data_IF_581405477532
#
_entry.id   IF_581405477532
#
_cell.length_a   1.000
_cell.length_b   1.000
_cell.length_c   1.000
_cell.angle_alpha   90.00
_cell.angle_beta   90.00
_cell.angle_gamma   90.00
#
_symmetry.space_group_name_H-M   'P 1'
#
loop_
_entity.id
_entity.type
_entity.pdbx_description
1 polymer ?
#
# COMPACT_ATOMS: atom_id res chain seq x y z
N UNK A 1 -1.96 -7.94 -19.96
CA UNK A 1 -2.41 -9.54 -19.22
C UNK A 1 -3.83 -9.53 -18.69
N UNK A 2 -4.85 -9.99 -18.84
CA UNK A 2 -6.03 -9.35 -18.62
C UNK A 2 -6.68 -9.88 -17.68
N UNK A 3 -7.25 -9.00 -17.02
CA UNK A 3 -7.67 -8.12 -15.95
C UNK A 3 -8.80 -9.26 -15.90
N UNK A 4 -8.50 -10.13 -15.13
CA UNK A 4 -10.05 -11.09 -14.67
C UNK A 4 -11.06 -9.89 -14.40
N UNK A 5 -12.21 -9.67 -14.99
CA UNK A 5 -13.58 -9.01 -14.43
C UNK A 5 -14.10 -9.32 -13.86
N UNK A 6 -13.50 -9.47 -12.44
CA UNK A 6 -14.51 -9.43 -11.31
C UNK A 6 -15.68 -8.86 -11.17
N UNK A 7 -16.87 -9.57 -11.47
CA UNK A 7 -18.05 -8.80 -10.73
C UNK A 7 -17.87 -7.80 -9.54
N UNK A 8 -18.89 -7.13 -9.15
CA UNK A 8 -19.28 -6.01 -8.17
C UNK A 8 -19.01 -6.75 -6.84
N UNK A 9 -18.65 -7.27 -6.20
CA UNK A 9 -18.32 -7.89 -4.90
C UNK A 9 -17.01 -7.89 -3.89
N UNK A 10 -16.89 -7.81 -3.11
CA UNK A 10 -15.85 -7.44 -2.04
C UNK A 10 -14.47 -8.29 -2.83
N UNK A 11 -13.44 -7.85 -2.24
CA UNK A 11 -12.22 -7.95 -2.67
C UNK A 11 -11.46 -8.24 -1.36
N UNK A 12 -10.97 -9.55 -1.15
CA UNK A 12 -10.03 -9.62 -0.30
C UNK A 12 -8.52 -8.81 0.04
N UNK A 13 -7.79 -8.45 -1.23
CA UNK A 13 -6.73 -7.78 -0.91
C UNK A 13 -6.75 -6.81 -2.64
N UNK A 14 -6.59 -5.35 -1.53
CA UNK A 14 -6.27 -4.44 -2.46
C UNK A 14 -4.58 -4.12 -2.74
N UNK A 15 -4.06 -4.48 -3.80
CA UNK A 15 -2.47 -4.31 -4.07
C UNK A 15 -2.03 -2.68 -4.78
N UNK A 16 -1.51 -1.94 -3.88
CA UNK A 16 -0.75 -0.70 -4.29
C UNK A 16 0.65 -0.66 -4.37
N UNK A 17 1.07 -0.57 -5.81
CA UNK A 17 2.40 -0.48 -6.85
C UNK A 17 2.61 0.34 -7.20
N UNK A 18 4.32 0.69 -6.70
CA UNK A 18 4.92 2.11 -6.36
C UNK A 18 6.24 1.66 -7.18
N UNK A 19 6.57 1.70 -8.14
CA UNK A 19 8.24 1.42 -8.83
C UNK A 19 7.57 1.68 -10.01
N UNK A 20 8.79 2.94 -10.85
CA UNK A 20 8.68 3.59 -12.70
C UNK A 20 9.06 2.75 -13.06
N UNK A 21 10.14 0.95 -12.78
CA UNK A 21 10.69 0.39 -13.36
C UNK A 21 10.58 -1.29 -13.13
N UNK A 22 9.74 -1.65 -14.71
CA UNK A 22 9.32 -3.15 -13.94
C UNK A 22 10.70 -4.01 -13.83
N UNK A 23 11.80 -3.78 -14.52
CA UNK A 23 13.06 -4.57 -14.66
C UNK A 23 13.52 -4.64 -12.84
N UNK A 24 12.56 -3.66 -12.03
CA UNK A 24 13.25 -3.99 -10.54
C UNK A 24 13.13 -5.23 -9.34
N UNK A 25 14.00 -5.16 -8.35
CA UNK A 25 13.20 -6.12 -7.81
C UNK A 25 12.02 -5.90 -6.70
N UNK A 26 11.58 -4.69 -6.70
CA UNK A 26 10.26 -4.42 -6.41
C UNK A 26 9.01 -5.02 -7.15
N UNK A 27 9.36 -4.86 -8.64
CA UNK A 27 8.45 -5.47 -9.25
C UNK A 27 8.14 -6.85 -8.84
N UNK A 28 9.60 -7.92 -8.41
CA UNK A 28 9.52 -8.99 -8.60
C UNK A 28 8.96 -9.11 -6.75
N UNK A 29 8.97 -8.28 -6.06
CA UNK A 29 8.56 -8.42 -4.82
C UNK A 29 6.50 -8.66 -5.04
N UNK A 30 6.32 -7.86 -6.11
CA UNK A 30 4.52 -7.43 -6.44
C UNK A 30 4.27 -8.91 -7.52
N UNK A 31 5.10 -9.20 -8.01
CA UNK A 31 4.69 -10.56 -8.50
C UNK A 31 4.63 -11.71 -7.91
N UNK A 32 5.59 -11.83 -6.74
CA UNK A 32 5.68 -12.88 -5.66
C UNK A 32 4.77 -12.36 -4.80
N UNK A 33 3.86 -11.33 -4.47
CA UNK A 33 2.96 -11.12 -3.97
C UNK A 33 1.46 -11.70 -4.23
N UNK A 34 1.33 -11.49 -5.72
CA UNK A 34 0.63 -11.70 -6.69
C UNK A 34 0.53 -13.31 -6.53
N UNK A 35 1.39 -14.19 -6.76
CA UNK A 35 1.34 -15.91 -7.08
C UNK A 35 1.26 -15.86 -5.52
N UNK A 36 1.14 -15.14 -4.25
CA UNK A 36 0.98 -15.94 -2.99
C UNK A 36 -0.50 -15.83 -2.80
N UNK A 37 -1.21 -14.81 -3.19
CA UNK A 37 -2.90 -14.54 -2.96
C UNK A 37 -3.40 -15.33 -4.08
N UNK A 38 -2.72 -15.57 -5.08
CA UNK A 38 -3.63 -16.11 -6.21
C UNK A 38 -3.33 -18.10 -5.41
N UNK A 39 -2.30 -18.70 -5.12
CA UNK A 39 -1.88 -19.96 -4.16
C UNK A 39 -3.21 -20.10 -3.32
N UNK A 40 -3.58 -19.42 -2.64
CA UNK A 40 -4.41 -18.79 -1.70
C UNK A 40 -5.87 -18.87 -1.56
N UNK A 41 -6.23 -19.12 -3.51
CA UNK A 41 -7.41 -18.50 -3.60
C UNK A 41 -7.97 -16.75 -3.53
N UNK A 42 -7.48 -16.34 -2.99
CA UNK A 42 -7.88 -15.02 -2.85
C UNK A 42 -7.77 -14.47 -3.70
N UNK A 43 -9.31 -13.32 -3.83
CA UNK A 43 -9.51 -12.47 -4.37
C UNK A 43 -8.63 -11.28 -4.84
N UNK A 44 -8.16 -10.24 -5.32
CA UNK A 44 -6.82 -9.11 -5.65
C UNK A 44 -7.03 -8.21 -6.30
N UNK A 45 -7.44 -7.17 -6.47
CA UNK A 45 -6.71 -6.18 -7.59
C UNK A 45 -5.22 -5.41 -7.41
N UNK A 46 -4.70 -5.43 -8.24
CA UNK A 46 -3.34 -4.69 -8.31
C UNK A 46 -3.68 -2.83 -8.67
N UNK A 47 -3.51 -2.10 -8.33
CA UNK A 47 -3.17 -0.62 -8.79
C UNK A 47 -1.83 -0.06 -8.75
N UNK A 48 -1.50 0.15 -10.03
CA UNK A 48 -0.19 0.48 -10.23
C UNK A 48 -0.29 2.44 -10.72
N UNK A 49 0.52 2.79 -9.51
CA UNK A 49 0.26 4.28 -9.88
C UNK A 49 1.25 5.26 -10.60
N UNK A 50 2.11 4.11 -10.99
CA UNK A 50 2.89 4.83 -12.39
C UNK A 50 2.25 4.96 -14.09
N UNK A 51 1.78 3.69 -14.14
CA UNK A 51 0.75 3.01 -15.17
C UNK A 51 -0.11 3.58 -15.16
N UNK A 52 -0.90 3.85 -14.30
CA UNK A 52 -2.55 4.63 -14.15
C UNK A 52 -2.33 6.09 -14.54
N UNK A 53 -1.10 6.86 -14.20
CA UNK A 53 -0.89 8.09 -14.46
C UNK A 53 -0.77 9.29 -13.59
N UNK A 54 -1.08 8.51 -12.19
CA UNK A 54 -1.48 9.33 -11.11
C UNK A 54 -0.22 10.61 -10.78
N UNK A 55 -1.48 11.90 -10.43
CA UNK A 55 -0.72 12.89 -10.04
C UNK A 55 -0.92 12.70 -8.50
N UNK A 56 0.50 12.72 -7.79
CA UNK A 56 0.76 12.64 -6.42
C UNK A 56 0.44 13.83 -6.01
N UNK A 57 0.59 15.32 -6.17
CA UNK A 57 0.74 16.54 -5.77
C UNK A 57 -0.38 16.58 -5.33
N UNK A 58 -0.54 17.35 -4.25
CA UNK A 58 -1.58 17.96 -3.26
C UNK A 58 -1.80 19.22 -3.97
N UNK A 59 -2.95 19.61 -4.73
CA UNK A 59 -2.95 21.40 -5.68
C UNK A 59 -3.83 21.67 -4.58
N UNK A 60 -3.85 23.11 -5.16
CA UNK A 60 -5.17 24.09 -4.39
C UNK A 60 -6.40 23.79 -4.80
N UNK A 61 -6.63 22.98 -5.48
CA UNK A 61 -8.00 22.30 -6.30
C UNK A 61 -8.39 21.42 -5.70
N UNK A 62 -7.72 20.53 -5.40
CA UNK A 62 -7.51 19.56 -3.86
C UNK A 62 -8.20 19.64 -3.00
N UNK A 63 -7.16 20.58 -2.37
CA UNK A 63 -7.17 21.58 -1.25
C UNK A 63 -8.67 22.63 -0.95
N UNK A 64 -9.31 22.92 -1.75
CA UNK A 64 -10.70 23.22 -2.00
C UNK A 64 -11.71 22.04 -1.46
N UNK A 65 -11.67 21.18 -2.36
CA UNK A 65 -12.44 19.79 -1.74
C UNK A 65 -12.50 19.01 -0.42
N UNK A 66 -10.76 19.03 -0.38
CA UNK A 66 -10.26 18.27 0.60
C UNK A 66 -11.37 17.74 1.97
N UNK A 67 -11.56 18.82 2.73
CA UNK A 67 -12.12 18.93 4.32
C UNK A 67 -13.81 18.47 3.98
N UNK A 68 -14.39 18.55 2.33
CA UNK A 68 -15.53 17.84 1.87
C UNK A 68 -15.63 16.67 1.35
N UNK A 69 -14.87 15.61 1.75
CA UNK A 69 -14.41 14.60 1.35
C UNK A 69 -14.83 14.02 -0.02
N UNK A 70 -14.61 15.36 -1.10
CA UNK A 70 -14.07 15.05 -2.43
C UNK A 70 -13.14 15.45 -3.22
N UNK A 71 -12.78 14.63 -4.14
CA UNK A 71 -11.56 14.77 -5.02
C UNK A 71 -11.99 15.25 -6.78
N UNK A 72 -11.61 15.91 -7.18
CA UNK A 72 -11.73 16.42 -8.73
C UNK A 72 -10.96 15.35 -9.36
N UNK A 73 -10.14 14.14 -9.24
CA UNK A 73 -9.37 13.26 -9.65
C UNK A 73 -10.09 11.92 -9.96
N UNK A 74 -10.76 11.29 -11.10
CA UNK A 74 -11.64 10.59 -11.30
C UNK A 74 -10.52 9.13 -10.65
N UNK A 75 -9.28 9.11 -10.79
CA UNK A 75 -8.15 8.07 -9.97
C UNK A 75 -8.79 8.12 -8.58
N UNK A 76 -8.80 8.93 -8.21
CA UNK A 76 -9.00 8.84 -6.50
C UNK A 76 -10.13 8.14 -6.21
N UNK A 77 -11.46 8.52 -6.96
CA UNK A 77 -12.48 7.68 -6.32
C UNK A 77 -12.46 6.32 -6.98
N UNK A 78 -11.97 5.89 -7.66
CA UNK A 78 -11.76 4.99 -8.06
C UNK A 78 -10.88 3.62 -7.21
N UNK A 79 -9.71 4.14 -6.41
CA UNK A 79 -9.48 3.71 -5.54
C UNK A 79 -9.63 3.90 -4.20
N UNK A 80 -10.90 4.61 -3.96
CA UNK A 80 -11.58 4.79 -2.69
C UNK A 80 -12.70 3.58 -2.91
N UNK A 81 -13.47 3.31 -3.76
CA UNK A 81 -13.85 2.48 -4.35
C UNK A 81 -13.20 0.83 -4.22
N UNK A 82 -11.95 0.86 -4.76
CA UNK A 82 -11.10 -0.30 -4.33
C UNK A 82 -11.23 -0.89 -2.98
N UNK A 83 -10.19 0.07 -2.25
CA UNK A 83 -9.97 0.02 -0.78
C UNK A 83 -11.21 -0.06 -0.11
N UNK A 84 -12.37 0.76 -0.24
CA UNK A 84 -13.47 0.56 0.53
C UNK A 84 -14.04 -0.94 0.59
N UNK A 85 -13.77 -1.86 -0.75
CA UNK A 85 -14.40 -3.33 -0.87
C UNK A 85 -13.48 -4.19 -0.49
N UNK A 86 -12.50 -3.68 0.23
CA UNK A 86 -10.90 -4.88 0.42
C UNK A 86 -11.08 -4.71 1.68
N UNK A 87 -10.33 -5.78 2.22
CA UNK A 87 -10.26 -6.13 3.46
C UNK A 87 -8.66 -6.18 4.35
N UNK A 88 -7.68 -6.21 3.33
CA UNK A 88 -6.46 -6.28 3.57
C UNK A 88 -5.61 -5.21 2.28
N UNK A 89 -4.85 -3.90 2.50
CA UNK A 89 -4.08 -3.40 2.08
C UNK A 89 -2.76 -4.16 2.04
N UNK A 90 -2.01 -4.20 1.01
CA UNK A 90 -0.55 -4.69 0.29
C UNK A 90 -0.51 -3.12 -0.43
N UNK A 91 1.04 -2.71 0.35
CA UNK A 91 1.90 -1.79 -0.68
C UNK A 91 3.02 -2.31 -1.06
N UNK A 92 3.26 -2.28 -1.79
CA UNK A 92 4.37 -2.64 -2.59
C UNK A 92 5.25 -1.30 -3.38
N UNK A 93 6.27 -0.81 -2.39
CA UNK A 93 7.23 0.21 -2.97
C UNK A 93 8.79 0.14 -2.49
N UNK A 94 9.85 0.59 -3.06
CA UNK A 94 11.25 1.22 -2.12
C UNK A 94 10.75 1.72 -1.31
N UNK A 95 11.84 2.03 -0.14
CA UNK A 95 12.44 2.66 1.12
C UNK A 95 13.17 3.85 0.14
N UNK A 96 12.67 4.87 0.11
CA UNK A 96 13.88 5.92 -0.52
C UNK A 96 14.23 7.07 -0.06
N UNK A 97 15.16 7.96 0.75
CA UNK A 97 15.29 8.86 1.24
C UNK A 97 14.71 8.52 2.71
N UNK A 98 14.51 7.29 3.05
CA UNK A 98 13.82 6.76 4.77
C UNK A 98 12.56 6.96 4.69
N UNK A 99 11.77 6.85 3.49
CA UNK A 99 10.62 7.17 3.88
C UNK A 99 10.08 6.63 2.18
N UNK A 100 8.52 7.02 2.71
CA UNK A 100 7.68 6.16 1.04
C UNK A 100 8.37 7.25 -0.34
N UNK A 101 8.12 6.81 -1.15
CA UNK A 101 7.94 7.18 -2.42
C UNK A 101 7.25 8.31 -2.42
N UNK A 102 7.56 9.65 -3.13
CA UNK A 102 6.90 10.70 -2.98
C UNK A 102 5.16 10.19 -4.08
N UNK A 103 5.19 9.60 -5.15
CA UNK A 103 4.07 9.11 -5.47
C UNK A 103 3.04 7.75 -4.63
N UNK A 104 3.72 7.24 -3.71
CA UNK A 104 2.75 6.32 -2.77
C UNK A 104 2.36 7.33 -1.75
N UNK A 105 3.32 8.62 -1.51
CA UNK A 105 3.13 9.20 -0.44
C UNK A 105 1.90 10.25 -0.46
N UNK A 106 1.72 10.50 -1.98
CA UNK A 106 0.98 11.28 -2.57
C UNK A 106 -0.38 10.67 -2.46
N UNK A 107 -0.29 8.99 -2.88
CA UNK A 107 -1.56 8.63 -2.97
C UNK A 107 -2.17 8.77 -1.52
N UNK A 108 -1.69 8.35 -0.31
CA UNK A 108 -1.97 8.55 0.92
C UNK A 108 -2.07 9.74 1.15
N UNK A 109 -1.94 11.00 0.71
CA UNK A 109 -2.04 12.15 0.89
C UNK A 109 -4.10 12.53 0.00
N UNK A 110 -3.68 11.91 -1.22
CA UNK A 110 -4.75 12.33 -2.31
C UNK A 110 -6.38 11.28 -1.78
N UNK A 111 -6.22 10.23 -1.29
CA UNK A 111 -7.23 9.21 -1.16
C UNK A 111 -7.75 9.03 0.39
N UNK A 112 -6.60 9.23 1.12
CA UNK A 112 -7.38 9.42 2.59
C UNK A 112 -8.19 10.54 3.14
N UNK A 113 -9.48 11.22 2.53
CA UNK A 113 -10.21 11.94 2.55
C UNK A 113 -11.18 11.77 3.67
N UNK A 114 -11.69 13.04 4.43
CA UNK A 114 -12.34 13.07 5.14
C UNK A 114 -14.15 11.97 5.22
N UNK A 115 -14.85 11.52 5.64
CA UNK A 115 -15.83 10.87 5.42
C UNK A 115 -15.45 9.86 4.88
N UNK A 116 -14.25 9.42 4.10
CA UNK A 116 -13.87 7.89 4.03
C UNK A 116 -12.75 6.95 4.32
N UNK A 117 -11.74 7.41 5.11
CA UNK A 117 -10.85 7.03 5.76
C UNK A 117 -11.25 7.23 7.54
N UNK A 118 -11.26 8.73 7.62
CA UNK A 118 -11.85 9.26 9.05
C UNK A 118 -12.56 10.12 9.09
N UNK A 119 -13.24 10.78 10.05
CA UNK A 119 -14.15 11.34 10.48
C UNK A 119 -13.43 12.70 11.63
N UNK A 120 -13.46 14.27 11.26
CA UNK A 120 -13.33 15.18 12.14
C UNK A 120 -14.30 15.31 13.15
N UNK A 121 -13.69 14.94 14.33
CA UNK A 121 -13.91 14.88 15.68
C UNK A 121 -13.80 16.53 16.67
N UNK A 122 -14.55 16.78 17.41
CA UNK A 122 -14.04 18.08 18.82
C UNK A 122 -12.78 17.78 19.51
N UNK A 123 -12.52 16.60 18.95
CA UNK A 123 -11.07 16.32 19.91
C UNK A 123 -10.04 15.60 19.06
N UNK A 124 -10.09 15.84 17.26
CA UNK A 124 -9.09 15.68 16.81
C UNK A 124 -9.59 14.53 15.46
N UNK A 125 -8.79 14.00 14.66
CA UNK A 125 -9.40 13.01 13.73
C UNK A 125 -9.59 11.61 14.63
N UNK A 126 -10.76 10.98 14.32
CA UNK A 126 -11.20 9.77 14.67
C UNK A 126 -10.90 8.54 13.15
N UNK A 127 -9.97 7.39 12.90
CA UNK A 127 -10.04 6.57 11.64
C UNK A 127 -11.42 6.06 11.93
N UNK A 128 -11.68 5.86 10.58
CA UNK A 128 -12.66 5.26 10.32
C UNK A 128 -12.52 3.84 8.74
N UNK A 129 -10.85 3.82 8.29
CA UNK A 129 -11.08 2.76 7.60
C UNK A 129 -10.58 1.95 8.13
N UNK A 130 -10.25 1.02 9.36
CA UNK A 130 -9.89 0.26 9.82
C UNK A 130 -11.69 -0.44 10.33
N UNK A 131 -12.43 0.04 10.15
CA UNK A 131 -14.05 -0.54 9.98
C UNK A 131 -14.00 -1.68 8.72
N UNK A 132 -13.31 -1.19 7.51
CA UNK A 132 -13.20 -1.90 6.63
C UNK A 132 -11.88 -3.10 6.16
N UNK A 133 -11.20 -2.18 6.09
CA UNK A 133 -9.59 -2.51 6.06
C UNK A 133 -8.92 -2.95 7.26
N UNK A 134 -9.03 -4.30 7.67
CA UNK A 134 -8.38 -4.84 8.79
C UNK A 134 -6.98 -5.06 9.00
N UNK A 135 -5.97 -5.38 7.85
CA UNK A 135 -4.37 -5.20 8.16
C UNK A 135 -4.31 -4.17 6.46
N UNK A 136 -2.88 -3.84 6.85
CA UNK A 136 -1.70 -3.35 5.60
C UNK A 136 -0.43 -4.01 6.21
N UNK A 137 -0.02 -4.31 4.97
CA UNK A 137 1.55 -4.71 4.95
C UNK A 137 2.20 -4.21 3.67
N UNK A 138 3.67 -3.44 4.19
CA UNK A 138 4.40 -2.93 3.47
C UNK A 138 5.32 -3.25 3.27
N UNK A 139 5.22 -4.27 1.45
CA UNK A 139 6.17 -4.82 1.62
C UNK A 139 7.34 -4.28 0.64
N UNK A 140 8.63 -3.84 1.18
CA UNK A 140 9.76 -2.81 0.80
C UNK A 140 10.60 -3.16 0.52
N UNK A 141 11.53 -2.75 -0.27
CA UNK A 141 12.90 -2.85 -0.89
C UNK A 141 14.09 -1.81 -0.38
N UNK A 142 15.20 -1.78 0.07
CA UNK A 142 15.95 -0.30 0.54
C UNK A 142 17.51 -1.06 0.10
N UNK A 143 17.95 -0.18 -0.13
CA UNK A 143 19.76 -0.09 -0.57
C UNK A 143 20.28 -0.20 1.46
N UNK A 144 19.25 0.75 2.23
CA UNK A 144 20.02 0.55 3.50
C UNK A 144 19.57 -0.93 4.10
N UNK A 145 20.43 -1.10 5.27
CA UNK A 145 19.72 -2.18 6.07
C UNK A 145 18.20 -2.35 6.78
N UNK A 146 17.76 -2.85 6.64
CA UNK A 146 16.37 -2.93 7.56
C UNK A 146 16.36 -2.38 9.25
N UNK A 147 17.58 -2.47 9.88
CA UNK A 147 17.59 -2.33 11.38
C UNK A 147 17.66 -0.85 11.61
N UNK A 148 18.63 -0.30 10.39
CA UNK A 148 18.31 1.20 10.15
C UNK A 148 17.65 1.94 10.52
N UNK A 149 16.46 1.53 9.13
CA UNK A 149 15.58 1.95 8.88
C UNK A 149 14.10 1.86 9.28
N UNK A 150 14.27 0.95 10.72
CA UNK A 150 12.97 0.76 11.97
C UNK A 150 12.65 1.90 12.86
N UNK A 151 13.41 2.79 12.98
CA UNK A 151 13.24 3.58 14.25
C UNK A 151 12.43 5.25 13.24
N UNK A 152 12.61 5.01 12.10
CA UNK A 152 11.99 5.69 11.40
C UNK A 152 10.67 5.37 10.49
N UNK A 153 10.65 4.28 9.52
CA UNK A 153 9.64 3.89 8.54
C UNK A 153 8.62 3.13 9.42
N UNK A 154 9.07 2.21 10.69
CA UNK A 154 7.47 2.05 11.59
C UNK A 154 7.11 3.19 12.45
N UNK A 155 7.19 3.91 12.92
CA UNK A 155 6.73 4.84 13.63
C UNK A 155 5.89 5.33 12.61
N UNK A 156 6.58 6.55 11.49
CA UNK A 156 5.99 7.36 10.88
C UNK A 156 4.85 6.34 10.08
N UNK A 157 5.34 5.87 9.37
CA UNK A 157 4.61 5.19 8.26
C UNK A 157 3.09 4.14 8.74
N UNK A 158 3.90 2.90 9.27
CA UNK A 158 2.69 2.34 10.04
C UNK A 158 2.10 2.85 11.71
N UNK A 159 2.75 3.52 12.44
CA UNK A 159 1.86 3.47 13.75
C UNK A 159 1.43 4.83 13.74
N UNK A 160 1.84 6.08 12.94
CA UNK A 160 1.28 7.67 13.12
C UNK A 160 0.32 7.53 11.98
N UNK A 161 0.79 6.78 10.89
CA UNK A 161 -0.50 7.09 9.59
C UNK A 161 -1.64 6.14 9.45
N UNK A 162 -1.23 4.42 9.08
CA UNK A 162 -2.07 3.49 9.16
C UNK A 162 -2.78 3.25 10.46
N UNK A 163 -2.15 3.55 11.94
CA UNK A 163 -2.69 3.15 13.21
C UNK A 163 -4.37 4.57 13.17
N UNK A 164 -3.43 5.65 13.00
CA UNK A 164 -4.50 6.78 12.64
C UNK A 164 -6.03 6.31 11.98
N UNK A 165 -5.38 6.36 10.95
CA UNK A 165 -7.07 5.51 10.21
C UNK A 165 -7.29 4.34 10.96
N UNK A 166 -7.26 3.86 11.70
CA UNK A 166 -8.13 2.80 12.43
C UNK A 166 -7.76 1.40 12.04
N UNK A 167 -6.56 1.11 11.25
CA UNK A 167 -6.47 -0.11 10.86
C UNK A 167 -5.66 -1.01 11.83
N UNK A 168 -5.98 -2.23 12.30
CA UNK A 168 -5.92 -2.61 13.62
C UNK A 168 -4.21 -3.34 13.25
N UNK A 169 -4.53 -4.38 12.26
CA UNK A 169 -3.24 -4.73 11.82
C UNK A 169 -2.31 -4.27 11.21
N UNK A 170 -0.60 -3.98 10.99
CA UNK A 170 0.17 -3.28 10.64
C UNK A 170 1.51 -3.98 10.30
N UNK A 171 2.16 -4.74 9.54
CA UNK A 171 3.17 -5.11 9.22
C UNK A 171 3.81 -4.71 8.45
N UNK A 172 5.37 -4.70 8.34
CA UNK A 172 6.68 -3.86 7.43
C UNK A 172 7.25 -5.24 7.11
N UNK A 173 7.51 -5.23 5.79
CA UNK A 173 8.63 -6.48 5.65
C UNK A 173 9.61 -6.09 4.67
N UNK A 174 10.72 -5.84 4.83
CA UNK A 174 11.79 -4.88 4.37
C UNK A 174 13.23 -6.01 3.97
N UNK A 175 12.98 -5.69 2.46
CA UNK A 175 14.34 -6.32 2.05
C UNK A 175 15.38 -5.27 1.89
N UNK A 176 16.52 -4.98 3.06
CA UNK A 176 17.32 -3.97 3.48
C UNK A 176 18.55 -4.76 2.59
N UNK A 177 19.56 -3.56 2.23
CA UNK A 177 20.77 -3.78 1.65
C UNK A 177 20.82 -4.75 0.71
N UNK A 178 19.81 -4.48 -0.37
CA UNK A 178 19.53 -4.90 -1.37
C UNK A 178 21.07 -4.57 -2.87
N UNK A 179 21.32 -3.69 -2.16
CA UNK A 179 22.59 -3.32 -3.22
C UNK A 179 23.74 -4.77 -3.46
N UNK A 180 23.43 -4.83 -2.34
CA UNK A 180 24.86 -6.00 -1.65
C UNK A 180 24.33 -7.39 -1.22
N UNK A 181 23.05 -7.60 -1.77
CA UNK A 181 22.68 -8.74 -2.06
C UNK A 181 22.74 -9.31 -3.15
N UNK A 182 22.87 -11.03 -2.97
CA UNK A 182 23.14 -12.14 -4.18
C UNK A 182 22.07 -12.69 -4.13
N UNK A 183 22.15 -12.89 -5.76
CA UNK A 183 20.81 -13.49 -6.57
C UNK A 183 20.26 -14.72 -5.74
N UNK A 184 20.85 -15.80 -5.19
CA UNK A 184 20.28 -16.57 -4.07
C UNK A 184 19.07 -16.16 -2.67
N UNK A 185 19.56 -14.99 -1.81
CA UNK A 185 19.18 -14.00 -1.10
C UNK A 185 17.92 -13.41 -1.41
N UNK A 186 18.17 -12.84 -3.15
CA UNK A 186 16.56 -12.36 -3.56
C UNK A 186 15.41 -13.14 -3.55
N UNK A 187 16.05 -14.32 -4.79
CA UNK A 187 15.38 -15.43 -4.64
C UNK A 187 13.96 -16.20 -3.43
N UNK A 188 15.10 -16.29 -2.29
CA UNK A 188 14.41 -16.76 -1.00
C UNK A 188 13.93 -15.42 -0.11
N UNK A 189 13.78 -14.25 -0.36
CA UNK A 189 13.10 -12.79 0.10
C UNK A 189 11.77 -13.23 -0.87
N UNK A 190 11.83 -13.44 -2.14
CA UNK A 190 10.45 -13.73 -2.91
C UNK A 190 10.00 -14.51 -2.68
N UNK A 191 10.31 -15.94 -2.13
CA UNK A 191 9.74 -17.01 -1.69
C UNK A 191 9.24 -17.14 -0.66
N UNK A 192 9.65 -15.96 0.32
CA UNK A 192 9.22 -15.53 1.52
C UNK A 192 8.39 -14.92 1.50
N UNK A 193 7.70 -13.53 0.81
CA UNK A 193 7.04 -12.52 0.78
C UNK A 193 5.50 -13.63 -0.21
N UNK A 194 5.48 -14.76 -1.18
CA UNK A 194 4.71 -15.39 -1.81
C UNK A 194 4.20 -16.31 -0.57
N UNK A 195 4.91 -17.16 0.66
CA UNK A 195 4.48 -17.46 1.62
C UNK A 195 3.40 -16.47 2.54
N UNK A 196 4.09 -15.59 2.70
CA UNK A 196 3.39 -14.65 3.60
C UNK A 196 1.90 -14.25 3.13
N UNK A 197 1.84 -14.05 2.10
CA UNK A 197 0.86 -13.69 1.19
C UNK A 197 -0.35 -15.55 0.91
N UNK A 198 0.69 -16.44 1.26
CA UNK A 198 -0.36 -17.53 0.75
C UNK A 198 -1.11 -17.49 2.10
N UNK A 199 -0.55 -17.11 3.09
CA UNK A 199 -1.08 -17.44 4.45
C UNK A 199 -2.57 -16.44 5.03
N UNK A 200 -1.77 -15.40 4.51
CA UNK A 200 -2.70 -13.97 5.02
C UNK A 200 -3.12 -13.64 6.55
N UNK A 201 -1.68 -14.46 6.96
CA UNK A 201 -1.66 -13.92 8.45
C UNK A 201 -0.81 -12.47 8.36
N UNK A 202 -1.85 -11.46 9.19
CA UNK A 202 -0.69 -10.73 9.27
C UNK A 202 -0.19 -10.96 10.27
N UNK A 203 0.99 -9.73 10.89
CA UNK A 203 1.96 -10.31 11.28
C UNK A 203 2.05 -11.26 12.31
#
# INVERSE_FOLDING_TARGET
MDAHDVTDGAIDTLVVYCHPYEGSLCHAVLLAACRGLEAAGRSYRVVDLYEDGFDPALRAVDLATYMRGTSSDPLVARYQDLLGRSRHLVLVAPIWWNDLPAMLKGWVDKVMLVGFSWEATGHGLHGTLGDRVRSVDLLSTSAAPTAQLEPVVRPCVLEATFAQLGIPERCWHNFGGMDQSTQAQREAWLGRVERLMARGDGC
#
